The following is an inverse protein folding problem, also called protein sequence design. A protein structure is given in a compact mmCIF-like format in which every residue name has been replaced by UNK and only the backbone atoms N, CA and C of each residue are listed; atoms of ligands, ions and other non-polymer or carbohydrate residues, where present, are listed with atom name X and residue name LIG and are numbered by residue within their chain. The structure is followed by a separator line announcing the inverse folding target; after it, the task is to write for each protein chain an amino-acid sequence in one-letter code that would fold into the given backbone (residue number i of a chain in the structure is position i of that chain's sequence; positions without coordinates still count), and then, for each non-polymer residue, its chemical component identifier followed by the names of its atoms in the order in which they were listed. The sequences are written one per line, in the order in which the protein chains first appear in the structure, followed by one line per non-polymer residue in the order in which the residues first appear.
data_IF_656972884882
#
_entry.id   IF_656972884882
#
_cell.length_a   1.000
_cell.length_b   1.000
_cell.length_c   1.000
_cell.angle_alpha   90.00
_cell.angle_beta   90.00
_cell.angle_gamma   90.00
#
_symmetry.space_group_name_H-M   'P 1'
#
loop_
_entity.id
_entity.type
_entity.pdbx_description
1 polymer ?
#
# COMPACT_ATOMS: atom_id res chain seq x y z
N UNK A 1 -24.64 -3.62 -16.07
CA UNK A 1 -23.51 -2.47 -14.84
C UNK A 1 -23.57 -3.34 -13.43
N UNK A 2 -22.71 -4.38 -12.78
CA UNK A 2 -22.93 -4.77 -11.74
C UNK A 2 -22.63 -3.81 -10.69
N UNK A 3 -23.14 -3.33 -9.73
CA UNK A 3 -23.11 -2.43 -8.52
C UNK A 3 -22.77 -3.51 -7.38
N UNK A 4 -21.49 -3.02 -7.17
CA UNK A 4 -20.81 -3.69 -6.10
C UNK A 4 -21.34 -3.19 -4.91
N UNK A 5 -21.51 -3.87 -3.56
CA UNK A 5 -22.00 -3.27 -2.43
C UNK A 5 -20.38 -2.70 -1.87
N UNK A 6 -20.51 -1.82 -0.92
CA UNK A 6 -19.77 -0.94 0.05
C UNK A 6 -18.46 -2.32 0.79
N UNK A 7 -19.27 -2.96 1.46
CA UNK A 7 -18.14 -4.58 1.58
C UNK A 7 -17.49 -4.75 0.34
N UNK A 8 -17.95 -5.68 -0.67
CA UNK A 8 -16.89 -6.11 -2.06
C UNK A 8 -15.99 -4.58 -2.06
N UNK A 9 -16.63 -3.51 -2.21
CA UNK A 9 -15.41 -2.34 -2.71
C UNK A 9 -14.15 -2.05 -1.99
N UNK A 10 -14.72 -1.90 -0.53
CA UNK A 10 -13.56 -1.73 0.42
C UNK A 10 -12.50 -3.41 0.73
N UNK A 11 -13.10 -4.58 0.18
CA UNK A 11 -12.70 -6.14 0.12
C UNK A 11 -11.44 -5.56 -1.02
N UNK A 12 -11.88 -5.53 -2.19
CA UNK A 12 -11.23 -4.81 -3.31
C UNK A 12 -10.17 -4.15 -3.26
N UNK A 13 -10.86 -2.87 -2.41
CA UNK A 13 -9.49 -1.77 -2.30
C UNK A 13 -8.30 -2.28 -1.45
N UNK A 14 -8.54 -3.46 -0.50
CA UNK A 14 -7.79 -3.93 0.54
C UNK A 14 -6.39 -4.71 -0.72
N UNK A 15 -7.58 -5.57 -0.97
CA UNK A 15 -6.30 -6.66 -2.33
C UNK A 15 -5.65 -5.56 -3.07
N UNK A 16 -6.21 -4.60 -3.32
CA UNK A 16 -5.34 -3.50 -4.11
C UNK A 16 -4.27 -3.14 -3.59
N UNK A 17 -4.26 -2.83 -2.44
CA UNK A 17 -3.03 -2.19 -1.79
C UNK A 17 -2.00 -3.73 -1.18
N UNK A 18 -2.35 -4.52 -1.13
CA UNK A 18 -2.16 -5.53 -0.64
C UNK A 18 -0.55 -6.11 -2.05
N UNK A 19 -1.83 -6.26 -2.68
CA UNK A 19 -0.98 -6.39 -3.96
C UNK A 19 0.09 -5.79 -4.54
N UNK A 20 -0.40 -4.00 -4.70
CA UNK A 20 0.20 -2.88 -4.43
C UNK A 20 1.85 -3.27 -3.86
N UNK A 21 1.91 -4.06 -3.30
CA UNK A 21 2.76 -4.04 -1.64
C UNK A 21 3.19 -3.42 -0.64
N UNK A 22 1.61 -2.65 0.03
CA UNK A 22 1.53 -1.98 0.55
C UNK A 22 1.11 -2.70 2.04
N UNK A 23 1.84 -2.25 3.15
CA UNK A 23 1.35 -3.21 4.43
C UNK A 23 0.01 -2.67 5.03
N UNK A 24 -0.95 -2.76 5.62
CA UNK A 24 -1.63 -2.57 5.73
C UNK A 24 -1.68 -2.02 7.44
N UNK A 25 -0.69 -2.87 8.06
CA UNK A 25 -0.09 -2.11 9.43
C UNK A 25 0.75 -1.25 9.88
N UNK A 26 1.16 -0.78 8.43
CA UNK A 26 2.38 0.47 8.48
C UNK A 26 1.77 1.40 8.80
N UNK A 27 2.34 1.81 9.45
CA UNK A 27 2.24 3.58 10.50
C UNK A 27 2.25 4.46 9.12
N UNK A 28 3.07 4.33 8.34
CA UNK A 28 3.25 5.19 7.13
C UNK A 28 2.44 5.99 6.59
N UNK A 29 0.89 5.16 6.79
CA UNK A 29 -0.50 5.76 5.73
C UNK A 29 -1.05 6.45 7.15
N UNK A 30 -1.57 7.99 6.85
CA UNK A 30 -2.73 8.69 7.76
C UNK A 30 -3.82 7.98 7.51
N UNK A 31 -4.74 8.04 8.77
CA UNK A 31 -6.19 7.34 8.52
C UNK A 31 -6.85 8.36 7.39
N UNK A 32 -6.64 9.32 7.53
CA UNK A 32 -7.17 10.56 6.85
C UNK A 32 -6.60 10.06 5.33
N UNK A 33 -5.94 9.76 4.83
CA UNK A 33 -5.05 9.51 3.59
C UNK A 33 -6.04 8.64 3.10
N UNK A 34 -5.59 7.46 3.97
CA UNK A 34 -6.33 5.75 3.46
C UNK A 34 -8.07 5.93 3.33
N UNK A 35 -8.46 6.92 4.31
CA UNK A 35 -10.11 7.30 4.40
C UNK A 35 -10.49 7.84 2.75
N UNK A 36 -9.92 8.94 2.21
CA UNK A 36 -9.82 9.62 1.00
C UNK A 36 -9.86 8.77 -0.50
N UNK A 37 -8.50 7.63 -0.44
CA UNK A 37 -8.44 6.73 -1.12
C UNK A 37 -9.79 5.28 -1.20
N UNK A 38 -9.95 5.19 0.00
CA UNK A 38 -11.33 4.06 -0.06
C UNK A 38 -12.36 5.22 -0.34
N UNK A 39 -12.58 6.12 -0.09
CA UNK A 39 -13.78 6.92 -0.84
C UNK A 39 -13.59 7.15 -2.71
N UNK A 40 -12.21 7.63 -2.93
CA UNK A 40 -12.03 7.36 -4.18
C UNK A 40 -12.48 6.03 -4.97
N UNK A 41 -11.94 4.97 -4.19
CA UNK A 41 -12.28 3.49 -4.89
C UNK A 41 -13.71 2.96 -4.65
N UNK A 42 -14.63 3.81 -3.85
CA UNK A 42 -16.02 3.45 -3.37
C UNK A 42 -16.88 3.82 -4.98
N UNK A 43 -16.51 5.31 -5.46
CA UNK A 43 -17.02 5.70 -6.47
C UNK A 43 -16.28 5.33 -8.06
N UNK A 44 -15.22 4.33 -7.78
CA UNK A 44 -14.85 3.45 -8.86
C UNK A 44 -15.52 3.18 -10.18
N UNK A 45 -15.34 3.36 -11.11
CA UNK A 45 -16.41 2.60 -12.60
C UNK A 45 -15.68 1.64 -12.72
N UNK A 46 -14.24 1.47 -12.82
CA UNK A 46 -13.80 -0.18 -13.49
C UNK A 46 -13.50 -1.18 -12.58
N UNK A 47 -14.44 -1.66 -11.33
CA UNK A 47 -14.33 -2.69 -10.71
C UNK A 47 -14.14 -3.92 -11.20
N UNK A 48 -14.74 -4.38 -12.42
CA UNK A 48 -14.43 -5.35 -12.82
C UNK A 48 -13.18 -5.61 -13.58
N UNK A 49 -12.23 -4.77 -14.37
CA UNK A 49 -11.14 -4.49 -14.81
C UNK A 49 -9.94 -4.88 -13.35
N UNK A 50 -10.74 -4.16 -12.14
CA UNK A 50 -9.36 -3.99 -11.15
C UNK A 50 -9.71 -5.82 -10.84
N UNK A 51 -11.02 -6.50 -10.57
CA UNK A 51 -11.23 -8.14 -10.64
C UNK A 51 -9.93 -8.84 -11.04
N UNK A 52 -9.99 -8.46 -12.41
CA UNK A 52 -9.45 -9.02 -13.64
C UNK A 52 -7.85 -8.63 -13.63
N UNK A 53 -7.29 -7.96 -13.06
CA UNK A 53 -6.04 -7.90 -12.69
C UNK A 53 -5.96 -8.39 -11.61
N UNK A 54 -6.45 -8.12 -10.53
CA UNK A 54 -6.40 -8.66 -9.13
C UNK A 54 -5.95 -10.34 -9.05
N UNK A 55 -7.18 -11.33 -10.30
CA UNK A 55 -6.68 -12.30 -10.61
C UNK A 55 -5.45 -12.97 -11.31
N UNK A 56 -4.78 -11.95 -12.32
CA UNK A 56 -3.97 -12.21 -13.45
C UNK A 56 -2.41 -12.16 -12.59
N UNK A 57 -2.19 -10.70 -11.42
CA UNK A 57 -1.24 -10.22 -11.48
C UNK A 57 -0.64 -11.09 -9.93
N UNK A 58 1.17 -11.19 -9.94
CA UNK A 58 1.17 -12.03 -8.33
C UNK A 58 1.24 -11.20 -7.82
N UNK A 59 1.52 -11.44 -6.56
CA UNK A 59 1.62 -10.22 -5.38
C UNK A 59 3.31 -8.95 -5.64
N UNK A 60 2.74 -8.04 -4.84
CA UNK A 60 4.00 -6.96 -5.14
C UNK A 60 4.31 -6.30 -6.27
N UNK A 61 3.15 -6.17 -7.33
CA UNK A 61 3.57 -5.49 -8.67
C UNK A 61 2.57 -3.97 -8.43
N UNK A 62 3.41 -3.38 -9.07
CA UNK A 62 3.16 -1.79 -8.98
C UNK A 62 1.43 -2.13 -9.37
N UNK A 63 0.76 -1.09 -9.41
CA UNK A 63 -0.65 -0.69 -9.21
C UNK A 63 -0.94 -0.37 -10.65
N UNK A 64 -1.89 -0.85 -11.22
CA UNK A 64 -2.62 -0.91 -12.33
C UNK A 64 -2.67 0.37 -12.60
N UNK A 65 -2.45 0.70 -14.45
CA UNK A 65 -2.49 2.36 -14.43
C UNK A 65 -3.68 2.62 -14.52
N UNK A 66 -4.83 1.88 -14.85
CA UNK A 66 -6.58 2.13 -14.96
C UNK A 66 -6.65 2.62 -12.96
N UNK A 67 -6.52 2.17 -12.13
CA UNK A 67 -6.41 2.75 -10.65
C UNK A 67 -6.54 3.74 -10.63
N UNK A 68 -7.90 4.73 -10.07
CA UNK A 68 -7.98 5.76 -9.23
C UNK A 68 -7.16 6.35 -8.20
N UNK A 69 -6.45 4.95 -7.64
CA UNK A 69 -5.44 5.55 -6.66
C UNK A 69 -3.90 4.99 -6.92
N UNK A 70 -3.71 5.15 -8.28
CA UNK A 70 -2.67 4.31 -8.61
C UNK A 70 -1.56 5.13 -8.00
N UNK A 71 -1.34 7.13 -8.57
CA UNK A 71 -0.42 8.08 -8.27
C UNK A 71 -0.46 7.76 -6.61
N UNK A 72 -1.62 7.28 -5.77
CA UNK A 72 -1.39 7.80 -4.23
C UNK A 72 -0.82 6.35 -3.64
N UNK A 73 -0.81 5.16 -4.43
CA UNK A 73 -0.53 3.76 -3.87
C UNK A 73 1.05 3.62 -4.26
N UNK A 74 1.23 4.20 -5.06
CA UNK A 74 2.88 4.21 -5.57
C UNK A 74 3.37 5.20 -4.73
N UNK A 75 3.12 6.45 -4.13
CA UNK A 75 3.94 7.60 -3.03
C UNK A 75 3.59 7.21 -1.90
N UNK A 76 2.51 5.66 -1.48
CA UNK A 76 2.97 5.00 -0.27
C UNK A 76 3.69 3.91 0.01
N UNK A 77 3.95 3.20 -1.56
CA UNK A 77 4.96 2.66 -1.70
C UNK A 77 6.61 2.82 -1.60
N UNK A 78 6.69 3.98 -2.34
CA UNK A 78 8.15 4.89 -1.50
C UNK A 78 8.55 5.33 -0.45
N UNK A 79 7.04 5.81 0.40
CA UNK A 79 7.42 6.18 1.54
C UNK A 79 7.67 5.13 2.63
N UNK A 80 6.99 4.30 2.09
CA UNK A 80 7.20 2.89 2.92
C UNK A 80 8.20 2.20 3.08
N UNK A 81 9.53 2.14 1.74
CA UNK A 81 10.18 1.52 1.54
C UNK A 81 11.09 2.63 1.98
N UNK A 82 11.07 3.88 1.94
CA UNK A 82 12.26 4.71 3.02
C UNK A 82 11.86 4.79 4.04
N UNK A 83 11.56 4.56 4.65
CA UNK A 83 10.74 4.44 5.96
C UNK A 83 11.54 3.24 6.53
N UNK A 84 11.61 2.00 5.81
CA UNK A 84 11.80 0.92 6.18
C UNK A 84 13.85 0.53 6.08
N UNK A 85 14.30 1.54 4.84
CA UNK A 85 15.57 2.05 5.08
C UNK A 85 15.90 2.07 6.10
N UNK A 86 15.21 3.61 6.70
CA UNK A 86 15.68 4.55 7.61
C UNK A 86 15.70 3.59 9.06
N UNK A 87 15.05 3.00 9.15
CA UNK A 87 14.82 1.77 10.52
C UNK A 87 15.84 0.84 10.15
N UNK A 88 16.57 0.57 9.17
CA UNK A 88 17.43 -0.76 8.96
C UNK A 88 18.98 0.31 9.45
N UNK A 89 19.11 1.65 8.76
CA UNK A 89 20.62 2.18 9.40
C UNK A 89 20.21 2.81 11.00
N UNK A 90 19.18 3.07 11.58
CA UNK A 90 19.27 3.25 12.88
C UNK A 90 19.21 2.39 13.68
N UNK A 91 18.83 0.38 13.09
CA UNK A 91 19.34 -0.30 13.51
C UNK A 91 20.74 -1.04 13.72
N UNK A 92 21.18 -0.54 12.61
CA UNK A 92 22.45 -0.90 12.43
C UNK A 92 23.26 0.11 12.88
N UNK A 93 23.59 1.13 13.26
CA UNK A 93 24.70 1.91 14.18
C UNK A 93 23.93 1.67 15.08
N UNK A 94 23.42 1.14 16.05
CA UNK A 94 23.33 0.97 17.57
C UNK A 94 24.36 -0.33 18.03
N UNK A 95 25.07 -0.94 17.52
CA UNK A 95 25.75 -2.12 17.11
C UNK A 95 27.45 -1.35 17.04
N UNK A 96 27.71 -0.34 17.60
CA UNK A 96 29.25 0.36 17.30
C UNK A 96 29.56 0.91 18.98
N UNK A 97 29.21 0.53 19.96
CA UNK A 97 28.96 0.62 21.13
C UNK A 97 30.13 -0.19 22.55
N UNK A 98 30.52 -0.97 21.93
CA UNK A 98 31.29 -2.24 22.49
C UNK A 98 32.74 -2.37 22.13
N UNK A 99 33.82 -1.49 22.56
CA UNK A 99 35.13 -1.77 22.88
C UNK A 99 35.88 -0.31 23.79
N UNK A 100 36.41 -0.81 24.79
CA UNK A 100 38.12 -0.04 25.78
C UNK A 100 37.17 0.77 26.47
N UNK A 101 37.55 1.48 27.77
CA UNK A 101 38.93 0.85 28.28
C UNK A 101 38.68 1.12 29.76
N UNK A 102 39.77 0.25 30.64
CA UNK A 102 40.25 -0.06 31.86
C UNK A 102 39.14 0.23 32.98
#
# INVERSE_FOLDING_TARGET
MRVDTIDERLALFRQMMERAGLDPESTTISEEALMAAAQRCLGCRVGEECRTWLRDVPDHHPPAGFCRNVETFAAWVEQQVSEDLARREQAGSVGTGATGVA
#
